data_IF_574288079492
#
_entry.id   IF_574288079492
#
_cell.length_a   1.000
_cell.length_b   1.000
_cell.length_c   1.000
_cell.angle_alpha   90.00
_cell.angle_beta   90.00
_cell.angle_gamma   90.00
#
_symmetry.space_group_name_H-M   'P 1'
#
loop_
_entity.id
_entity.type
_entity.pdbx_description
1 polymer ?
#
# COMPACT_ATOMS: atom_id res chain seq x y z
N UNK A 1 -34.57 2.02 0.49
CA UNK A 1 -33.31 2.18 -0.81
C UNK A 1 -33.84 1.89 -2.45
N UNK A 2 -33.95 3.23 -3.16
CA UNK A 2 -34.51 3.25 -4.72
C UNK A 2 -33.69 1.89 -5.83
N UNK A 3 -34.30 0.97 -6.12
CA UNK A 3 -33.91 0.09 -7.21
C UNK A 3 -32.55 1.06 -8.23
N UNK A 4 -32.75 2.29 -8.98
CA UNK A 4 -31.85 2.95 -9.16
C UNK A 4 -30.69 3.08 -8.59
N UNK A 5 -30.48 3.92 -7.48
CA UNK A 5 -29.62 4.06 -6.50
C UNK A 5 -28.40 2.38 -6.31
N UNK A 6 -29.34 1.41 -6.34
CA UNK A 6 -28.65 -0.02 -5.89
C UNK A 6 -27.84 -0.38 -7.30
N UNK A 7 -28.46 0.29 -8.54
CA UNK A 7 -28.21 -0.09 -9.75
C UNK A 7 -26.87 0.96 -9.66
N UNK A 8 -26.65 2.30 -9.49
CA UNK A 8 -26.12 3.11 -9.76
C UNK A 8 -24.71 2.81 -8.57
N UNK A 9 -24.62 2.83 -7.51
CA UNK A 9 -23.80 1.57 -6.54
C UNK A 9 -23.17 0.82 -7.21
N UNK A 10 -23.71 -0.77 -7.29
CA UNK A 10 -23.04 -1.79 -8.14
C UNK A 10 -22.00 -1.45 -9.67
N UNK A 11 -22.67 -0.46 -10.45
CA UNK A 11 -21.81 0.41 -11.69
C UNK A 11 -21.14 0.60 -10.96
N UNK A 12 -20.25 2.04 -10.10
CA UNK A 12 -19.85 2.58 -9.62
C UNK A 12 -18.54 1.73 -8.94
N UNK A 13 -19.33 0.28 -8.23
CA UNK A 13 -18.18 -0.53 -7.71
C UNK A 13 -17.59 -1.45 -8.65
N UNK A 14 -18.14 -1.91 -9.99
CA UNK A 14 -17.98 -2.55 -10.96
C UNK A 14 -16.48 -1.74 -11.39
N UNK A 15 -16.50 -0.19 -11.81
CA UNK A 15 -16.12 0.58 -13.03
C UNK A 15 -14.56 0.84 -12.04
N UNK A 16 -14.70 0.64 -10.32
CA UNK A 16 -13.63 0.96 -9.74
C UNK A 16 -12.77 -0.30 -9.42
N UNK A 17 -13.49 -1.49 -10.06
CA UNK A 17 -12.84 -2.90 -9.71
C UNK A 17 -11.74 -3.31 -11.08
N UNK A 18 -12.70 -2.79 -12.30
CA UNK A 18 -11.60 -2.74 -13.67
C UNK A 18 -10.87 -2.02 -13.47
N UNK A 19 -10.99 -0.83 -12.88
CA UNK A 19 -9.76 0.50 -13.03
C UNK A 19 -8.67 0.04 -12.62
N UNK A 20 -8.57 -0.86 -10.98
CA UNK A 20 -8.01 -1.45 -10.42
C UNK A 20 -6.79 -3.01 -10.84
N UNK A 21 -8.08 -3.41 -11.82
CA UNK A 21 -7.33 -4.83 -12.53
C UNK A 21 -6.30 -3.96 -13.42
N UNK A 22 -6.71 -2.82 -14.31
CA UNK A 22 -5.86 -2.01 -15.49
C UNK A 22 -4.40 -1.96 -14.80
N UNK A 23 -4.67 -1.32 -14.04
CA UNK A 23 -3.66 -0.64 -12.78
C UNK A 23 -2.51 -2.05 -12.35
N UNK A 24 -3.03 -2.88 -11.92
CA UNK A 24 -2.19 -4.41 -11.52
C UNK A 24 -2.02 -5.00 -12.63
N UNK A 25 -2.50 -5.33 -13.85
CA UNK A 25 -1.62 -5.63 -15.20
C UNK A 25 -0.67 -5.15 -15.32
N UNK A 26 -0.75 -3.89 -15.67
CA UNK A 26 0.30 -2.65 -16.00
C UNK A 26 1.81 -2.59 -15.09
N UNK A 27 1.54 -2.78 -13.50
CA UNK A 27 2.22 -2.91 -12.37
C UNK A 27 3.18 -4.31 -12.36
N UNK A 28 1.92 -5.38 -12.80
CA UNK A 28 3.06 -6.77 -13.48
C UNK A 28 3.92 -6.31 -14.45
N UNK A 29 3.20 -6.40 -15.45
CA UNK A 29 4.69 -6.01 -16.87
C UNK A 29 5.61 -5.08 -16.93
N UNK A 30 5.36 -4.11 -15.68
CA UNK A 30 6.46 -3.13 -15.45
C UNK A 30 7.13 -3.57 -14.33
N UNK A 31 6.31 -4.54 -13.48
CA UNK A 31 7.47 -5.70 -12.52
C UNK A 31 8.52 -6.83 -13.20
N UNK A 32 8.19 -7.27 -14.11
CA UNK A 32 8.65 -8.48 -15.19
C UNK A 32 10.02 -7.44 -16.07
N UNK A 33 9.49 -6.47 -16.34
CA UNK A 33 10.76 -5.77 -16.47
C UNK A 33 11.27 -5.38 -15.87
N UNK A 34 11.17 -4.79 -14.34
CA UNK A 34 12.24 -5.16 -13.36
C UNK A 34 13.13 -5.84 -12.99
N UNK A 35 12.17 -7.11 -13.35
CA UNK A 35 12.40 -8.38 -13.06
C UNK A 35 12.92 -9.77 -13.50
N UNK A 36 12.89 -9.53 -14.96
CA UNK A 36 12.92 -11.10 -15.93
C UNK A 36 13.26 -11.95 -14.56
N UNK A 37 14.17 -12.01 -13.96
CA UNK A 37 15.09 -13.80 -13.41
C UNK A 37 13.03 -14.22 -12.66
N UNK A 38 12.25 -13.29 -12.32
CA UNK A 38 11.14 -13.78 -11.41
C UNK A 38 9.41 -13.74 -12.22
N UNK A 39 9.71 -13.17 -13.72
CA UNK A 39 8.63 -13.01 -14.20
C UNK A 39 7.62 -13.88 -14.32
N UNK A 40 7.70 -15.38 -14.34
CA UNK A 40 6.58 -16.31 -14.00
C UNK A 40 5.93 -16.29 -12.81
N UNK A 41 6.61 -15.89 -11.73
CA UNK A 41 6.19 -15.83 -10.48
C UNK A 41 5.39 -14.88 -10.03
N UNK A 42 5.90 -12.99 -10.59
CA UNK A 42 5.21 -11.87 -10.67
C UNK A 42 4.26 -11.81 -11.68
N UNK A 43 3.71 -12.88 -12.44
CA UNK A 43 2.34 -13.50 -13.25
C UNK A 43 1.35 -13.75 -12.43
N UNK A 44 2.21 -15.11 -11.66
CA UNK A 44 1.06 -15.62 -10.90
C UNK A 44 0.51 -14.75 -9.64
N UNK A 45 0.73 -13.72 -9.46
CA UNK A 45 0.84 -13.24 -7.66
C UNK A 45 -0.51 -12.00 -8.55
N UNK A 46 -1.09 -11.65 -9.17
CA UNK A 46 -2.08 -11.04 -9.48
C UNK A 46 -2.85 -10.54 -8.37
N UNK A 47 -3.35 -11.95 -7.63
CA UNK A 47 -4.46 -12.37 -6.67
C UNK A 47 -3.95 -11.48 -5.19
N UNK A 48 -2.62 -11.16 -4.96
CA UNK A 48 -2.19 -10.91 -3.96
C UNK A 48 -2.34 -9.21 -4.04
N UNK A 49 -2.49 -8.96 -5.22
CA UNK A 49 -2.53 -7.10 -5.63
C UNK A 49 -3.66 -6.45 -5.08
N UNK A 50 -5.04 -7.48 -4.42
CA UNK A 50 -6.21 -7.28 -4.00
C UNK A 50 -5.82 -6.12 -3.38
N UNK A 51 -6.30 -4.73 -3.33
CA UNK A 51 -6.67 -3.35 -2.16
C UNK A 51 -7.53 -4.19 -1.43
N UNK A 52 -6.39 -3.29 -0.10
CA UNK A 52 -6.85 -3.74 1.31
C UNK A 52 -8.02 -2.71 1.96
N UNK A 53 -8.54 -1.85 1.13
CA UNK A 53 -9.46 -0.46 1.51
C UNK A 53 -9.65 0.44 1.02
N UNK A 54 -10.43 0.73 0.89
CA UNK A 54 -11.46 2.03 -0.06
C UNK A 54 -10.13 3.12 -0.55
N UNK A 55 -9.94 3.13 0.60
CA UNK A 55 -8.94 4.08 0.17
C UNK A 55 -7.81 4.61 -0.75
N UNK A 56 -7.47 2.61 -0.26
CA UNK A 56 -6.33 2.02 -1.38
C UNK A 56 -7.17 2.82 -3.06
N UNK A 57 -8.24 1.74 -3.54
CA UNK A 57 -8.26 1.81 -4.78
C UNK A 57 -8.83 3.34 -5.23
N UNK A 58 -9.13 4.46 -4.42
CA UNK A 58 -9.84 5.82 -4.77
C UNK A 58 -8.52 6.26 -5.35
N UNK A 59 -7.32 5.95 -5.01
CA UNK A 59 -6.07 6.84 -5.38
C UNK A 59 -4.84 6.26 -5.79
N UNK A 60 -4.79 6.05 -7.34
CA UNK A 60 -4.18 5.44 -8.28
C UNK A 60 -2.56 5.34 -7.87
N UNK A 61 -2.20 6.10 -7.04
CA UNK A 61 -0.41 6.66 -6.64
C UNK A 61 -0.79 5.86 -5.75
N UNK A 62 -1.71 5.70 -4.82
CA UNK A 62 -1.36 4.81 -3.24
C UNK A 62 -1.19 3.27 -3.79
N UNK A 63 -2.56 2.73 -4.87
CA UNK A 63 -2.94 1.51 -5.13
C UNK A 63 -1.52 0.99 -6.01
N UNK A 64 -1.11 1.92 -7.08
CA UNK A 64 0.50 1.45 -7.57
C UNK A 64 2.02 1.22 -6.27
N UNK A 65 1.64 1.91 -5.85
CA UNK A 65 2.59 1.93 -4.50
C UNK A 65 2.59 0.37 -4.16
N UNK A 66 0.82 -0.13 -3.80
CA UNK A 66 0.98 -1.41 -2.66
C UNK A 66 1.34 -2.58 -3.90
N UNK A 67 0.61 -2.18 -5.31
CA UNK A 67 1.04 -2.89 -6.41
C UNK A 67 2.80 -3.46 -6.46
N UNK A 68 3.22 -2.40 -6.48
CA UNK A 68 4.57 -2.40 -6.71
C UNK A 68 5.31 -3.00 -5.61
N UNK A 69 4.98 -2.62 -4.48
CA UNK A 69 5.71 -3.57 -3.32
C UNK A 69 5.60 -5.15 -3.34
N UNK A 70 4.39 -5.21 -3.07
CA UNK A 70 4.30 -6.31 -3.02
C UNK A 70 4.91 -7.62 -4.38
N UNK A 71 4.84 -7.01 -5.86
CA UNK A 71 5.89 -7.41 -6.59
C UNK A 71 7.21 -7.56 -6.55
N UNK A 72 7.68 -6.47 -5.90
CA UNK A 72 8.82 -6.57 -5.38
C UNK A 72 9.15 -7.32 -4.17
N UNK A 73 8.25 -7.86 -3.38
CA UNK A 73 8.73 -9.08 -2.43
C UNK A 73 8.22 -10.07 -3.09
N UNK A 74 7.62 -10.21 -3.97
CA UNK A 74 7.38 -11.55 -5.10
C UNK A 74 9.17 -12.05 -5.64
N UNK A 75 9.47 -11.16 -6.36
CA UNK A 75 10.84 -11.17 -6.71
C UNK A 75 11.49 -12.02 -6.29
N UNK A 76 11.51 -10.60 -5.08
CA UNK A 76 12.67 -11.15 -3.74
C UNK A 76 12.50 -12.16 -3.04
N UNK A 77 11.61 -12.88 -2.96
CA UNK A 77 10.68 -14.29 -1.85
C UNK A 77 10.80 -13.91 -1.15
N UNK A 78 10.03 -12.28 -0.21
CA UNK A 78 9.61 -11.99 0.95
C UNK A 78 8.69 -12.56 1.79
N UNK A 79 8.33 -12.20 2.57
CA UNK A 79 7.14 -12.12 3.32
C UNK A 79 5.75 -11.51 2.85
N UNK A 80 5.10 -11.62 1.56
CA UNK A 80 3.46 -10.68 1.38
C UNK A 80 3.04 -9.89 2.27
N UNK A 81 2.86 -10.98 3.72
CA UNK A 81 1.70 -10.92 4.50
C UNK A 81 1.42 -9.40 4.98
N UNK A 82 3.14 -9.50 5.59
CA UNK A 82 3.41 -7.92 6.32
C UNK A 82 2.72 -6.81 5.59
N UNK A 83 2.11 -5.82 6.26
CA UNK A 83 1.32 -4.67 5.90
C UNK A 83 2.04 -3.52 4.74
N UNK A 84 2.36 -3.38 3.42
CA UNK A 84 2.78 -2.24 2.67
C UNK A 84 2.86 -0.95 3.18
N UNK A 85 3.80 -0.24 2.80
CA UNK A 85 3.90 0.89 3.05
C UNK A 85 2.81 2.30 2.93
N UNK A 86 2.29 2.05 1.71
CA UNK A 86 0.96 2.36 1.24
C UNK A 86 0.05 2.10 2.05
N UNK A 87 -0.54 1.23 2.64
CA UNK A 87 -1.18 0.27 3.79
C UNK A 87 -0.85 0.68 4.69
N UNK A 88 0.21 1.24 5.16
CA UNK A 88 0.76 1.88 6.45
C UNK A 88 -0.15 4.14 6.55
N UNK A 89 0.77 4.24 5.16
CA UNK A 89 0.25 5.90 5.08
C UNK A 89 -1.40 5.74 5.00
N UNK A 90 -2.42 4.71 4.45
CA UNK A 90 -4.05 4.75 4.90
C UNK A 90 -4.11 4.88 6.16
N UNK A 91 -3.36 3.83 7.06
CA UNK A 91 -4.16 3.67 8.33
C UNK A 91 -3.05 5.20 8.98
N UNK A 92 -2.53 5.20 8.65
CA UNK A 92 -1.86 6.84 9.56
C UNK A 92 -2.99 7.92 9.07
N UNK A 93 -3.37 8.28 8.02
CA UNK A 93 -4.25 9.46 7.35
C UNK A 93 -5.46 8.78 8.28
N UNK A 94 -5.96 7.59 8.94
CA UNK A 94 -7.16 7.81 9.00
C UNK A 94 -7.15 8.07 10.68
N UNK A 95 -5.90 7.48 11.00
CA UNK A 95 -5.49 8.00 12.31
C UNK A 95 -5.68 9.56 13.36
N UNK A 96 -4.69 10.02 12.16
CA UNK A 96 -4.34 11.74 12.13
C UNK A 96 -5.38 12.29 11.97
N UNK A 97 -6.46 11.83 11.54
CA UNK A 97 -8.24 12.80 10.66
C UNK A 97 -9.13 12.67 12.90
N UNK A 98 -8.31 11.67 13.08
CA UNK A 98 -9.24 11.98 14.73
C UNK A 98 -8.23 12.05 16.02
N UNK A 99 -7.76 12.18 15.79
CA UNK A 99 -6.60 12.56 17.04
C UNK A 99 -4.97 12.78 16.92
N UNK A 100 -4.40 14.32 17.08
CA UNK A 100 -3.63 14.52 17.10
C UNK A 100 -2.23 13.48 17.52
N UNK A 101 -1.41 13.35 16.78
CA UNK A 101 -0.34 12.07 16.89
C UNK A 101 1.07 12.64 17.41
N UNK A 102 1.59 11.81 17.83
CA UNK A 102 2.86 11.77 18.42
C UNK A 102 3.57 12.02 17.33
N UNK A 103 5.02 12.97 17.81
CA UNK A 103 6.37 13.02 17.07
C UNK A 103 6.55 12.02 16.28
N UNK A 104 6.98 10.47 17.18
CA UNK A 104 7.42 9.13 16.20
C UNK A 104 6.56 8.96 15.29
N UNK A 105 4.97 9.09 15.47
CA UNK A 105 3.65 8.75 15.09
C UNK A 105 3.57 9.35 13.28
N UNK A 106 4.22 11.01 13.65
CA UNK A 106 4.64 11.97 12.60
C UNK A 106 5.50 11.62 11.71
N UNK A 107 6.74 11.14 12.39
CA UNK A 107 7.27 10.25 11.65
C UNK A 107 7.89 9.30 10.72
N UNK A 108 6.85 7.88 11.27
CA UNK A 108 6.45 6.71 10.86
C UNK A 108 5.67 7.29 9.37
N UNK A 109 5.03 8.03 9.77
CA UNK A 109 4.16 8.55 8.62
C UNK A 109 4.87 9.26 7.15
N UNK A 110 5.57 10.11 7.58
CA UNK A 110 6.57 10.83 6.50
C UNK A 110 7.71 9.86 6.23
N UNK A 111 8.35 8.77 6.83
CA UNK A 111 9.25 7.44 6.53
C UNK A 111 8.19 6.30 5.44
N UNK A 112 7.25 6.12 5.49
CA UNK A 112 6.04 5.15 5.26
C UNK A 112 5.28 5.81 3.44
N UNK A 113 5.77 7.44 3.86
CA UNK A 113 4.97 8.21 2.58
C UNK A 113 6.35 8.28 1.42
N UNK A 114 7.28 8.58 1.93
CA UNK A 114 8.55 8.59 1.21
C UNK A 114 9.19 6.75 0.57
N UNK A 115 8.96 5.70 1.32
CA UNK A 115 9.18 4.12 1.06
C UNK A 115 7.68 3.73 -0.02
N UNK A 116 6.92 4.52 0.06
CA UNK A 116 5.72 4.23 -0.73
C UNK A 116 6.08 5.20 -2.47
N UNK A 117 7.16 5.53 -2.05
CA UNK A 117 7.34 6.38 -3.55
C UNK A 117 6.23 7.57 -4.00
N UNK A 118 5.54 8.10 -2.50
CA UNK A 118 4.74 9.10 -3.23
C UNK A 118 5.10 10.50 -3.50
N UNK A 119 4.27 11.60 -3.77
CA UNK A 119 4.53 12.34 -4.03
C UNK A 119 5.26 13.58 -3.30
N UNK A 120 6.21 14.11 -3.48
CA UNK A 120 6.76 14.86 -2.44
C UNK A 120 6.28 15.84 -1.68
N UNK A 121 6.27 16.13 -0.66
CA UNK A 121 5.41 16.63 0.23
C UNK A 121 6.10 17.09 1.56
N UNK A 122 5.83 18.39 2.48
CA UNK A 122 6.46 19.30 3.25
C UNK A 122 6.35 18.00 4.41
N UNK A 123 5.62 17.04 4.94
CA UNK A 123 5.51 15.88 5.25
C UNK A 123 7.04 15.26 5.49
N UNK A 124 7.09 14.69 4.10
CA UNK A 124 8.25 14.21 3.47
C UNK A 124 9.96 14.85 3.70
N UNK A 125 9.69 15.90 3.72
CA UNK A 125 10.38 17.26 3.82
C UNK A 125 11.03 17.54 5.27
N UNK A 126 10.15 16.62 6.22
CA UNK A 126 10.58 16.94 7.83
C UNK A 126 11.18 16.18 8.48
N UNK A 127 10.89 14.28 7.25
CA UNK A 127 11.14 13.12 7.77
C UNK A 127 12.50 12.57 8.10
N UNK A 128 13.56 13.49 7.78
CA UNK A 128 15.07 13.86 8.07
C UNK A 128 15.23 14.49 9.73
N UNK A 129 13.88 14.94 10.09
CA UNK A 129 14.08 15.76 11.75
C UNK A 129 13.63 14.70 12.31
N UNK A 130 12.44 14.16 12.44
CA UNK A 130 11.71 13.17 13.08
C UNK A 130 12.89 11.76 13.29
N UNK A 131 13.46 11.43 11.73
CA UNK A 131 14.22 10.33 11.92
C UNK A 131 15.74 10.83 13.18
N UNK A 132 16.07 12.01 13.17
CA UNK A 132 17.34 12.15 14.00
C UNK A 132 16.71 12.12 15.48
N UNK A 133 15.13 12.42 15.88
CA UNK A 133 14.97 12.16 17.11
C UNK A 133 14.19 11.24 17.78
N UNK A 134 14.06 10.25 17.03
CA UNK A 134 13.06 9.21 17.45
C UNK A 134 13.26 7.52 16.72
N UNK A 135 14.29 7.72 15.86
CA UNK A 135 14.59 6.42 14.86
C UNK A 135 14.12 5.29 15.33
N UNK A 136 14.45 4.97 16.13
CA UNK A 136 14.06 3.73 17.60
C UNK A 136 12.72 3.61 18.03
N UNK A 137 12.02 4.58 17.95
CA UNK A 137 10.55 4.30 18.41
C UNK A 137 9.64 4.59 17.44
N UNK A 138 10.29 5.19 16.28
CA UNK A 138 9.89 4.85 14.41
C UNK A 138 9.67 3.45 13.99
N UNK A 139 10.68 3.00 13.85
CA UNK A 139 11.32 1.30 13.66
C UNK A 139 10.30 0.54 14.63
N UNK A 140 9.83 0.62 15.93
CA UNK A 140 9.37 -0.39 16.72
C UNK A 140 7.93 0.17 15.79
N UNK A 141 7.15 1.93 15.63
CA UNK A 141 5.86 1.53 15.55
C UNK A 141 5.64 0.98 13.61
N UNK A 142 6.98 1.15 13.27
CA UNK A 142 6.71 0.60 11.81
C UNK A 142 6.72 -0.95 11.89
N UNK A 143 7.46 -1.79 12.56
CA UNK A 143 7.26 -3.28 13.06
C UNK A 143 6.00 -3.79 13.30
N UNK A 144 5.22 -2.91 14.34
CA UNK A 144 3.91 -3.43 14.80
C UNK A 144 3.29 -2.70 14.12
N UNK A 145 2.90 -1.59 13.24
CA UNK A 145 1.93 -1.36 12.48
C UNK A 145 1.83 -2.30 11.11
N UNK A 146 3.00 -2.43 10.57
CA UNK A 146 3.22 -3.60 9.57
C UNK A 146 2.25 -5.00 9.82
N UNK A 147 3.11 -5.55 10.98
CA UNK A 147 2.17 -6.54 11.96
C UNK A 147 0.89 -7.04 12.03
N UNK A 148 0.27 -5.34 12.55
CA UNK A 148 -1.05 -5.37 12.62
C UNK A 148 -1.84 -5.05 11.68
N UNK A 149 -1.52 -4.79 10.30
CA UNK A 149 -1.57 -4.64 9.16
C UNK A 149 -1.41 -6.21 8.15
N UNK A 150 -0.91 -6.76 9.07
CA UNK A 150 -0.71 -8.61 8.16
C UNK A 150 -2.39 -8.78 7.64
N UNK A 151 -1.85 -9.25 6.55
CA UNK A 151 -3.09 -10.06 5.85
C UNK A 151 -2.54 -11.77 5.38
N UNK A 152 -3.24 -12.64 6.77
CA UNK A 152 -2.73 -14.10 6.73
C UNK A 152 -2.60 -15.10 5.37
N UNK A 153 -3.93 -14.62 4.10
CA UNK A 153 -4.22 -14.83 3.50
C UNK A 153 -3.59 -14.47 2.02
N UNK A 154 -2.38 -13.23 2.59
CA UNK A 154 -1.86 -13.05 1.24
C UNK A 154 -0.65 -13.74 0.88
N UNK A 155 -0.78 -14.99 0.22
CA UNK A 155 0.31 -15.37 -0.02
C UNK A 155 0.36 -16.23 -1.29
N UNK A 156 1.30 -16.33 -2.29
CA UNK A 156 1.41 -17.34 -3.12
C UNK A 156 0.85 -18.55 -2.93
N UNK A 157 0.19 -19.42 -3.59
CA UNK A 157 -0.22 -20.81 -3.72
C UNK A 157 0.95 -21.49 -4.91
N UNK A 158 1.65 -22.73 -4.26
CA UNK A 158 2.40 -23.06 -5.20
C UNK A 158 1.92 -24.27 -5.87
#
# INVERSE_FOLDING_TARGET
>A
MNPADLLTETTDALTSIFAAMTIAEEEIEAAQDRHPHAADRIWRSFTLLTATSDLLTRNELVYRSHCRELLDRVAGEADTRPGTAAECCVALCEVTLRTPVTTSAAGLYARMWQKAGLPATALGDMSVHYEALEADAIDTHERELRARLRKADRCLDD
#
